data_IF_026433615969
#
_entry.id   IF_026433615969
#
_cell.length_a   1.000
_cell.length_b   1.000
_cell.length_c   1.000
_cell.angle_alpha   90.00
_cell.angle_beta   90.00
_cell.angle_gamma   90.00
#
_symmetry.space_group_name_H-M   'P 1'
#
loop_
_entity.id
_entity.type
_entity.pdbx_description
1 polymer ?
#
# COMPACT_ATOMS: atom_id res chain seq x y z
N UNK A 1 -1.94 8.27 -6.27
CA UNK A 1 -3.23 6.96 -5.97
C UNK A 1 -2.07 5.57 -6.10
N UNK A 2 -1.81 4.91 -5.16
CA UNK A 2 -1.18 3.75 -4.68
C UNK A 2 -1.04 2.54 -5.86
N UNK A 3 -2.37 2.41 -6.60
CA UNK A 3 -2.53 0.95 -7.37
C UNK A 3 -1.64 1.42 -8.75
N UNK A 4 -1.92 2.98 -9.51
CA UNK A 4 -1.09 3.57 -10.33
C UNK A 4 0.59 3.16 -9.52
N UNK A 5 0.69 3.72 -8.72
CA UNK A 5 2.00 3.49 -8.19
C UNK A 5 3.12 2.21 -8.73
N UNK A 6 2.15 1.33 -7.82
CA UNK A 6 2.73 -0.16 -7.39
C UNK A 6 2.50 -0.79 -9.27
N UNK A 7 1.43 -0.26 -10.04
CA UNK A 7 1.49 -1.09 -11.17
C UNK A 7 3.19 -0.67 -11.78
N UNK A 8 3.59 0.51 -11.74
CA UNK A 8 4.62 1.25 -12.17
C UNK A 8 5.96 0.33 -12.04
N UNK A 9 6.05 0.17 -10.24
CA UNK A 9 6.93 -0.32 -9.76
C UNK A 9 7.37 -1.95 -10.02
N UNK A 10 5.81 -2.73 -10.21
CA UNK A 10 6.00 -3.51 -10.85
C UNK A 10 6.12 -4.06 -12.09
N UNK A 11 6.33 -2.86 -13.14
CA UNK A 11 6.65 -3.11 -14.61
C UNK A 11 8.13 -2.84 -14.45
N UNK A 12 8.67 -2.19 -13.89
CA UNK A 12 10.40 -1.58 -13.71
C UNK A 12 10.94 -2.55 -13.12
N UNK A 13 10.48 -3.42 -12.15
CA UNK A 13 11.38 -4.39 -11.12
C UNK A 13 10.11 -5.94 -11.02
N UNK A 14 10.43 -6.17 -12.86
CA UNK A 14 9.95 -7.52 -12.31
C UNK A 14 10.48 -9.14 -11.85
N UNK A 15 11.44 -8.86 -11.37
CA UNK A 15 11.92 -9.63 -10.31
C UNK A 15 11.54 -9.39 -9.26
N UNK A 16 10.52 -8.57 -8.68
CA UNK A 16 9.78 -8.08 -7.45
C UNK A 16 8.46 -8.52 -7.28
N UNK A 17 8.11 -8.55 -6.44
CA UNK A 17 6.94 -8.69 -5.93
C UNK A 17 5.94 -7.52 -5.28
N UNK A 18 5.11 -7.77 -5.71
CA UNK A 18 4.18 -6.12 -5.22
C UNK A 18 2.93 -6.61 -5.11
N UNK A 19 2.02 -6.29 -3.35
CA UNK A 19 0.91 -6.35 -3.14
C UNK A 19 -0.03 -4.95 -2.82
N UNK A 20 -1.37 -4.70 -3.62
CA UNK A 20 -1.74 -3.56 -3.71
C UNK A 20 -3.20 -3.98 -2.56
N UNK A 21 -2.78 -3.33 -1.35
CA UNK A 21 -4.29 -3.33 0.32
C UNK A 21 -5.23 -2.11 -0.58
N UNK A 22 -6.00 -2.06 -0.75
CA UNK A 22 -7.34 -1.44 -1.02
C UNK A 22 -8.60 -1.85 -0.42
N UNK A 23 -9.30 -0.84 0.80
CA UNK A 23 -10.68 -0.93 1.06
C UNK A 23 -11.96 -0.68 -0.07
N UNK A 24 -11.41 0.46 -0.60
CA UNK A 24 -12.04 0.85 -1.68
C UNK A 24 -11.99 -0.23 -2.97
N UNK A 25 -13.81 -0.56 -3.29
CA UNK A 25 -13.92 -1.39 -4.40
C UNK A 25 -13.57 -0.98 -5.99
N UNK A 26 -13.84 0.33 -6.22
CA UNK A 26 -13.98 1.31 -7.04
C UNK A 26 -12.31 1.71 -7.69
N UNK A 27 -11.57 2.09 -6.54
CA UNK A 27 -10.36 2.36 -6.18
C UNK A 27 -9.50 0.73 -6.66
N UNK A 28 -9.55 -0.38 -6.12
CA UNK A 28 -9.15 -1.22 -6.27
C UNK A 28 -9.47 -1.90 -7.64
N UNK A 29 -11.04 -2.14 -8.63
CA UNK A 29 -10.61 -2.08 -9.57
C UNK A 29 -10.34 -1.59 -10.46
N UNK A 30 -10.57 -0.16 -10.40
CA UNK A 30 -9.53 0.21 -11.42
C UNK A 30 -8.09 0.19 -11.44
N UNK A 31 -7.65 0.10 -10.00
CA UNK A 31 -6.18 -0.61 -9.97
C UNK A 31 -5.91 -1.68 -11.27
N UNK A 32 -6.62 -2.73 -10.73
CA UNK A 32 -6.82 -4.08 -11.76
C UNK A 32 -7.12 -3.81 -13.36
N UNK A 33 -8.09 -3.10 -13.62
CA UNK A 33 -8.55 -3.00 -15.03
C UNK A 33 -7.07 -2.23 -15.93
N UNK A 34 -6.37 -1.29 -15.14
CA UNK A 34 -5.06 -0.50 -15.84
C UNK A 34 -4.14 -1.61 -15.65
N UNK A 35 -3.93 -2.70 -14.70
CA UNK A 35 -2.75 -3.34 -14.95
C UNK A 35 -3.12 -4.72 -15.95
N UNK A 36 -4.47 -4.93 -15.91
CA UNK A 36 -4.64 -5.85 -17.09
C UNK A 36 -4.13 -5.40 -18.31
N UNK A 37 -4.59 -3.88 -18.63
CA UNK A 37 -4.13 -3.24 -19.92
C UNK A 37 -2.64 -3.47 -20.24
N UNK A 38 -1.85 -2.75 -18.87
CA UNK A 38 -0.80 -3.20 -18.82
C UNK A 38 -0.03 -4.16 -18.78
N UNK A 39 0.01 -5.26 -18.70
CA UNK A 39 0.00 -6.35 -18.80
C UNK A 39 0.14 -7.42 -19.82
N UNK A 40 -0.97 -6.55 -20.81
CA UNK A 40 -1.42 -6.99 -21.87
C UNK A 40 -2.67 -8.59 -21.42
N UNK A 41 -2.59 -8.82 -20.42
CA UNK A 41 -4.00 -9.73 -20.15
C UNK A 41 -5.49 -9.44 -20.71
N UNK A 42 -5.81 -10.42 -21.29
CA UNK A 42 -7.62 -10.37 -21.36
C UNK A 42 -8.00 -11.14 -20.64
N UNK A 43 -9.21 -10.70 -19.98
CA UNK A 43 -10.14 -11.11 -19.12
C UNK A 43 -10.67 -12.95 -19.58
N UNK A 44 -10.59 -13.47 -20.67
CA UNK A 44 -11.15 -14.49 -21.53
C UNK A 44 -10.05 -15.40 -21.32
N UNK A 45 -8.97 -15.37 -20.61
CA UNK A 45 -7.55 -16.71 -20.45
C UNK A 45 -7.69 -16.43 -18.50
N UNK A 46 -8.51 -17.55 -18.34
CA UNK A 46 -8.71 -17.28 -16.46
C UNK A 46 -7.18 -18.11 -16.35
N UNK A 47 -6.41 -18.59 -16.98
CA UNK A 47 -5.13 -19.24 -16.73
C UNK A 47 -3.98 -18.16 -16.64
N UNK A 48 -4.19 -17.04 -17.06
CA UNK A 48 -3.14 -15.90 -17.19
C UNK A 48 -3.29 -15.43 -15.52
N UNK A 49 -2.60 -14.81 -14.87
CA UNK A 49 -2.17 -14.25 -13.65
C UNK A 49 -1.13 -12.72 -14.01
N UNK A 50 -0.84 -12.30 -13.45
CA UNK A 50 -0.04 -10.61 -13.24
C UNK A 50 1.51 -11.73 -12.62
N UNK A 51 2.09 -11.41 -13.42
CA UNK A 51 3.88 -12.06 -13.08
C UNK A 51 4.06 -11.99 -11.65
N UNK A 52 3.89 -10.54 -10.88
CA UNK A 52 4.42 -9.97 -10.59
C UNK A 52 3.57 -8.99 -9.37
N UNK A 53 2.60 -9.02 -9.74
CA UNK A 53 1.50 -7.88 -9.19
C UNK A 53 0.20 -8.48 -8.32
N UNK A 54 -0.56 -8.35 -6.88
CA UNK A 54 -0.82 -9.38 -6.22
C UNK A 54 -2.02 -7.97 -5.80
N UNK A 55 -3.38 -8.11 -5.74
CA UNK A 55 -5.21 -7.44 -5.30
C UNK A 55 -5.16 -7.91 -4.25
N UNK A 56 -5.29 -7.07 -3.19
CA UNK A 56 -5.86 -7.63 -1.74
C UNK A 56 -7.14 -6.63 -1.54
N UNK A 57 -8.23 -6.68 -1.78
CA UNK A 57 -9.49 -6.17 -1.02
C UNK A 57 -9.55 -6.28 0.18
N UNK A 58 -8.74 -5.36 1.29
CA UNK A 58 -8.68 -5.05 2.58
C UNK A 58 -8.38 -3.79 3.16
N UNK A 59 -8.93 -3.94 4.64
CA UNK A 59 -8.72 -2.79 5.33
C UNK A 59 -7.24 -2.41 5.74
N UNK A 60 -6.84 -1.32 5.02
CA UNK A 60 -5.47 -1.12 5.35
C UNK A 60 -4.74 -1.42 6.09
N UNK A 61 -5.81 -0.85 7.47
CA UNK A 61 -5.05 -0.84 9.25
C UNK A 61 -4.73 -2.33 9.33
N UNK A 62 -5.32 -3.44 8.62
CA UNK A 62 -5.55 -4.71 8.59
C UNK A 62 -4.23 -5.37 7.38
N UNK A 63 -4.34 -4.78 6.49
CA UNK A 63 -2.98 -5.47 5.76
C UNK A 63 -1.69 -6.13 5.91
N UNK A 64 -0.92 -5.51 7.10
CA UNK A 64 0.53 -6.02 7.33
C UNK A 64 -0.17 -7.65 8.00
N UNK A 65 -1.03 -7.66 8.37
CA UNK A 65 -1.80 -9.54 9.12
C UNK A 65 -1.80 -10.08 8.51
N UNK A 66 -1.67 -10.02 6.94
CA UNK A 66 -1.80 -11.12 6.15
C UNK A 66 -0.80 -11.77 5.54
N UNK A 67 0.60 -10.95 6.00
CA UNK A 67 1.55 -10.92 5.89
C UNK A 67 2.68 -12.04 7.12
N UNK A 68 3.68 -12.87 6.46
CA UNK A 68 4.66 -13.08 7.57
C UNK A 68 5.55 -12.78 8.34
N UNK A 69 5.88 -12.86 9.03
CA UNK A 69 6.70 -12.14 9.91
C UNK A 69 8.04 -11.58 9.27
N UNK A 70 8.67 -10.69 9.22
CA UNK A 70 9.90 -10.32 8.36
C UNK A 70 10.12 -10.77 6.80
N UNK A 71 8.53 -10.85 6.22
CA UNK A 71 8.75 -10.85 4.15
C UNK A 71 8.13 -9.85 3.83
N UNK A 72 8.46 -8.55 4.32
CA UNK A 72 8.64 -7.36 3.36
C UNK A 72 9.80 -6.40 3.63
N UNK A 73 10.15 -5.79 2.33
CA UNK A 73 11.23 -5.53 1.89
C UNK A 73 11.01 -3.70 2.48
N UNK A 74 9.43 -3.77 2.30
CA UNK A 74 9.09 -2.23 1.86
C UNK A 74 7.52 -1.90 1.98
N UNK A 75 7.29 -0.71 2.84
CA UNK A 75 5.28 -0.74 3.05
C UNK A 75 5.32 0.65 2.38
N UNK A 76 4.51 0.58 1.50
CA UNK A 76 4.26 2.22 0.70
C UNK A 76 2.87 2.36 1.30
N UNK A 77 3.02 3.60 2.21
CA UNK A 77 1.86 4.44 2.17
C UNK A 77 1.25 4.97 1.48
N UNK A 78 0.45 5.48 0.28
CA UNK A 78 -0.01 6.69 -0.39
C UNK A 78 -1.84 6.91 0.52
N UNK A 79 -1.17 8.12 0.71
CA UNK A 79 -2.41 8.97 1.74
C UNK A 79 -3.05 9.73 0.26
N UNK A 80 -4.35 9.90 -0.06
CA UNK A 80 -4.67 10.49 -1.09
C UNK A 80 -5.03 11.89 -0.58
N UNK A 81 -5.40 12.91 -1.32
CA UNK A 81 -5.77 14.38 -0.79
C UNK A 81 -6.98 13.83 -0.24
N UNK A 82 -6.98 14.77 0.74
CA UNK A 82 -8.21 15.13 1.10
C UNK A 82 -9.86 15.32 0.38
N UNK A 83 -10.40 14.09 -0.25
CA UNK A 83 -11.33 14.16 -1.04
C UNK A 83 -12.43 15.46 -0.66
N UNK A 84 -12.93 16.49 -0.58
CA UNK A 84 -14.06 16.96 -0.09
C UNK A 84 -14.40 17.17 1.12
N UNK A 85 -14.22 18.83 1.19
CA UNK A 85 -14.99 18.82 2.59
C UNK A 85 -16.35 18.64 3.11
N UNK A 86 -17.03 17.84 2.07
CA UNK A 86 -18.54 16.93 2.59
C UNK A 86 -18.22 15.66 3.18
N UNK A 87 -16.47 15.46 2.98
CA UNK A 87 -16.75 13.68 3.99
C UNK A 87 -16.08 14.05 5.69
N UNK A 88 -16.92 13.52 6.96
CA UNK A 88 -15.73 13.53 7.46
C UNK A 88 -14.51 13.24 7.90
N UNK A 89 -14.12 13.84 8.44
CA UNK A 89 -12.23 13.37 8.76
C UNK A 89 -12.14 11.73 8.96
N UNK A 90 -11.18 11.03 8.40
CA UNK A 90 -11.12 9.77 8.21
C UNK A 90 -10.01 10.01 9.54
N UNK A 91 -10.48 9.02 10.24
CA UNK A 91 -9.09 8.70 11.70
C UNK A 91 -7.82 8.39 10.80
N UNK A 92 -6.49 8.54 11.06
CA UNK A 92 -5.22 8.52 10.84
C UNK A 92 -4.46 7.25 10.38
N UNK A 93 -4.65 6.86 9.48
CA UNK A 93 -4.28 5.17 9.15
C UNK A 93 -2.44 5.07 9.52
N UNK A 94 -1.77 6.16 9.61
CA UNK A 94 -0.60 5.72 10.21
C UNK A 94 -0.66 6.29 11.85
N UNK A 95 -0.98 4.68 12.97
CA UNK A 95 -0.99 5.08 13.40
C UNK A 95 0.42 4.33 14.98
N UNK A 96 0.87 4.12 16.19
CA UNK A 96 1.02 3.91 16.38
C UNK A 96 0.96 1.95 16.55
N UNK A 97 -0.05 1.41 16.55
CA UNK A 97 -0.79 0.63 16.39
C UNK A 97 -0.22 0.08 14.93
N UNK A 98 -0.44 0.63 14.02
CA UNK A 98 -0.35 0.10 12.68
C UNK A 98 1.45 0.02 11.84
N UNK A 99 2.01 1.18 13.04
CA UNK A 99 3.45 1.22 12.86
C UNK A 99 4.17 -0.44 13.65
N UNK A 100 3.19 -0.66 14.68
CA UNK A 100 3.89 -1.97 15.32
C UNK A 100 3.52 -3.34 14.61
N UNK A 101 2.15 -3.28 14.18
CA UNK A 101 1.51 -4.07 12.90
C UNK A 101 2.94 -4.11 11.59
N UNK A 102 3.31 -3.25 11.37
CA UNK A 102 4.07 -3.18 9.88
C UNK A 102 5.58 -4.22 10.49
N UNK A 103 6.17 -2.99 11.83
CA UNK A 103 7.38 -3.76 12.06
C UNK A 103 7.58 -5.06 12.32
N UNK A 104 6.02 -5.93 12.27
CA UNK A 104 6.37 -6.95 12.44
C UNK A 104 6.68 -7.99 11.54
N UNK A 105 6.27 -7.64 10.19
CA UNK A 105 6.44 -7.84 8.83
C UNK A 105 7.80 -7.74 8.18
N UNK A 106 7.90 -6.80 8.30
CA UNK A 106 9.38 -6.00 7.84
C UNK A 106 10.78 -6.57 8.30
N UNK A 107 11.65 -7.14 7.16
CA UNK A 107 12.73 -7.82 7.32
C UNK A 107 13.52 -6.89 8.17
N UNK A 108 15.05 -7.07 8.79
CA UNK A 108 16.01 -6.46 9.40
C UNK A 108 16.06 -5.09 8.88
N UNK A 109 15.99 -4.42 7.39
CA UNK A 109 16.38 -3.48 7.14
C UNK A 109 14.87 -3.29 6.23
N UNK A 110 14.05 -3.25 6.61
CA UNK A 110 13.17 -3.08 5.55
C UNK A 110 12.42 -1.50 5.88
N UNK A 111 11.77 -0.98 4.79
CA UNK A 111 11.53 0.50 4.66
C UNK A 111 10.28 0.77 4.47
N UNK A 112 9.87 2.15 5.51
CA UNK A 112 8.05 2.55 5.15
C UNK A 112 8.47 3.58 4.58
N UNK A 113 7.81 3.81 3.64
CA UNK A 113 7.30 4.98 2.58
C UNK A 113 6.23 5.60 2.99
N UNK A 114 6.21 7.12 3.46
CA UNK A 114 4.80 7.49 3.62
C UNK A 114 4.59 8.73 2.46
N UNK A 115 3.55 8.72 1.58
CA UNK A 115 3.24 9.73 0.46
C UNK A 115 1.78 10.29 0.63
N UNK A 116 2.28 11.32 1.17
CA UNK A 116 1.10 12.82 1.25
C UNK A 116 1.38 14.12 1.00
N UNK A 117 -0.12 14.57 0.35
CA UNK A 117 0.47 16.24 0.00
C UNK A 117 -0.01 17.00 0.85
N UNK A 118 -0.55 17.00 1.86
CA UNK A 118 -1.29 17.19 3.61
C UNK A 118 0.23 16.99 4.31
N UNK A 119 0.52 18.59 4.73
CA UNK A 119 1.33 18.77 5.76
C UNK A 119 1.38 18.31 7.41
N UNK A 120 0.03 18.09 7.62
CA UNK A 120 -0.21 18.02 9.13
C UNK A 120 -0.40 16.43 8.78
N UNK A 121 -0.97 15.70 7.93
CA UNK A 121 -1.14 14.10 7.82
C UNK A 121 0.61 13.97 8.05
N UNK A 122 1.33 14.11 6.97
CA UNK A 122 3.10 14.14 6.90
C UNK A 122 3.54 14.04 8.45
N UNK A 123 3.43 15.17 9.26
CA UNK A 123 3.96 15.63 10.35
C UNK A 123 3.86 14.36 11.77
N UNK A 124 1.90 14.11 11.56
CA UNK A 124 1.40 13.20 12.10
C UNK A 124 1.63 11.40 11.50
N UNK A 125 2.34 10.90 11.03
CA UNK A 125 2.67 10.08 10.09
C UNK A 125 4.29 9.91 10.67
N UNK A 126 4.98 11.43 10.72
CA UNK A 126 6.65 11.19 10.77
C UNK A 126 6.44 10.55 12.96
N UNK A 127 5.61 11.73 13.47
CA UNK A 127 5.60 11.70 15.06
C UNK A 127 4.89 9.94 15.27
N UNK A 128 3.95 9.45 14.27
CA UNK A 128 3.70 8.14 14.61
C UNK A 128 4.84 7.00 14.82
N UNK A 129 6.03 6.94 13.39
CA UNK A 129 7.09 6.68 12.95
C UNK A 129 8.08 6.21 14.16
N UNK A 130 8.34 7.30 14.17
CA UNK A 130 9.78 7.78 15.37
C UNK A 130 9.47 7.40 16.65
N UNK A 131 8.16 7.24 17.11
CA UNK A 131 7.88 6.66 18.27
C UNK A 131 8.60 5.36 18.33
N UNK A 132 8.81 4.72 17.22
CA UNK A 132 9.10 3.34 17.00
C UNK A 132 10.75 3.50 17.09
N UNK A 133 11.21 2.70 18.19
CA UNK A 133 12.58 2.31 17.92
C UNK A 133 13.33 2.01 16.86
N UNK A 134 12.92 1.66 15.88
CA UNK A 134 13.33 1.32 14.68
C UNK A 134 13.61 1.88 13.56
N UNK A 135 12.47 3.24 13.59
CA UNK A 135 12.53 4.52 12.79
C UNK A 135 12.95 5.39 13.55
N UNK A 136 13.55 5.89 14.65
CA UNK A 136 13.77 6.43 15.50
C UNK A 136 15.53 7.50 15.50
#
# INVERSE_FOLDING_TARGET
>A
HGGRWALRQARRWEQENWVVAESDDSQLFNAFLRAMNAFSLEAEDPDRSFPNLRFVHTNERLAPKFFAVASLRSVHVHLPWPARRTRPPRAPLVTGKFVADVNDVLEEHGEVHVVTDDERVAQEACAALTRSKRFA
#
